data_IF_151613688950
#
_entry.id   IF_151613688950
#
_cell.length_a   1.000
_cell.length_b   1.000
_cell.length_c   1.000
_cell.angle_alpha   90.00
_cell.angle_beta   90.00
_cell.angle_gamma   90.00
#
_symmetry.space_group_name_H-M   'P 1'
#
loop_
_entity.id
_entity.type
_entity.pdbx_description
1 polymer ?
#
# COMPACT_ATOMS: atom_id res chain seq x y z
N UNK A 1 53.29 6.75 5.61
CA UNK A 1 54.68 6.41 4.61
C UNK A 1 54.39 4.91 4.49
N UNK A 2 54.73 4.61 3.55
CA UNK A 2 54.28 3.02 2.85
C UNK A 2 52.50 2.67 2.61
N UNK A 3 52.16 3.02 1.75
CA UNK A 3 51.81 2.67 0.01
C UNK A 3 51.54 1.27 -0.05
N UNK A 4 50.29 0.71 -0.13
CA UNK A 4 49.72 0.70 -1.57
C UNK A 4 49.28 -0.94 -2.26
N UNK A 5 49.02 -1.20 -3.03
CA UNK A 5 48.34 -2.13 -4.00
C UNK A 5 47.74 -3.18 -3.29
N UNK A 6 46.03 -4.07 -4.04
CA UNK A 6 45.37 -3.09 -5.35
C UNK A 6 44.64 -4.58 -5.45
N UNK A 7 43.27 -4.68 -5.69
CA UNK A 7 42.60 -4.97 -5.77
C UNK A 7 41.96 -6.87 -5.89
N UNK A 8 41.22 -6.86 -5.01
CA UNK A 8 39.97 -7.94 -5.37
C UNK A 8 38.54 -7.71 -5.55
N UNK A 9 38.34 -6.75 -6.57
CA UNK A 9 36.85 -6.81 -6.98
C UNK A 9 36.52 -8.48 -7.67
N UNK A 10 35.45 -8.60 -7.86
CA UNK A 10 34.84 -9.78 -9.09
C UNK A 10 35.31 -11.38 -8.17
N UNK A 11 34.26 -11.86 -7.14
CA UNK A 11 32.94 -13.01 -7.15
C UNK A 11 32.24 -12.88 -6.52
N UNK A 12 31.15 -11.67 -6.09
CA UNK A 12 29.57 -11.72 -5.14
C UNK A 12 28.95 -10.77 -6.07
N UNK A 13 28.78 -11.19 -7.37
CA UNK A 13 27.81 -10.51 -8.18
C UNK A 13 26.88 -11.74 -9.10
N UNK A 14 26.84 -13.36 -8.80
CA UNK A 14 26.44 -14.03 -9.73
C UNK A 14 25.94 -15.12 -8.83
N UNK A 15 25.11 -14.36 -7.90
CA UNK A 15 24.01 -15.06 -7.08
C UNK A 15 22.69 -14.71 -6.74
N UNK A 16 22.90 -13.50 -7.46
CA UNK A 16 21.53 -12.35 -6.89
C UNK A 16 20.74 -12.89 -8.56
N UNK A 17 19.88 -13.69 -9.18
CA UNK A 17 19.04 -13.40 -10.54
C UNK A 17 18.80 -15.11 -10.73
N UNK A 18 17.84 -15.57 -9.77
CA UNK A 18 17.07 -16.76 -10.37
C UNK A 18 15.71 -16.03 -9.65
N UNK A 19 15.19 -15.23 -10.42
CA UNK A 19 13.56 -15.00 -10.14
C UNK A 19 12.84 -16.36 -10.18
N UNK A 20 12.08 -16.65 -8.98
CA UNK A 20 11.32 -18.08 -9.62
C UNK A 20 9.81 -17.53 -9.51
N UNK A 21 9.42 -17.54 -10.65
CA UNK A 21 7.53 -16.59 -10.80
C UNK A 21 6.62 -16.78 -9.99
N UNK A 22 6.26 -15.84 -9.56
CA UNK A 22 4.55 -16.28 -8.82
C UNK A 22 3.78 -16.01 -9.88
N UNK A 23 2.61 -16.11 -9.06
CA UNK A 23 0.95 -16.00 -10.45
C UNK A 23 -0.13 -15.24 -9.82
N UNK A 24 -0.89 -15.08 -10.02
CA UNK A 24 -2.12 -14.94 -10.46
C UNK A 24 -2.90 -14.01 -11.75
N UNK A 25 -4.01 -14.59 -12.32
CA UNK A 25 -4.99 -14.66 -13.23
C UNK A 25 -4.77 -15.76 -14.01
N UNK A 26 -5.59 -15.81 -15.34
CA UNK A 26 -5.73 -17.06 -15.29
C UNK A 26 -4.23 -17.72 -16.29
N UNK A 27 -3.34 -18.96 -16.15
CA UNK A 27 -2.84 -19.44 -16.57
C UNK A 27 -2.74 -20.74 -17.38
N UNK A 28 -1.64 -20.99 -18.49
CA UNK A 28 -1.67 -21.48 -18.75
C UNK A 28 -1.40 -23.05 -18.35
N UNK A 29 -1.22 -24.29 -18.83
CA UNK A 29 -1.13 -25.58 -18.08
C UNK A 29 0.15 -25.64 -17.37
N UNK A 30 0.15 -26.23 -16.20
CA UNK A 30 1.91 -26.17 -15.57
C UNK A 30 2.49 -27.31 -16.08
N UNK A 31 3.30 -26.81 -16.19
CA UNK A 31 4.98 -27.39 -16.79
C UNK A 31 5.06 -28.71 -16.01
N UNK A 32 5.38 -29.71 -16.66
CA UNK A 32 6.11 -30.66 -15.40
C UNK A 32 7.09 -30.16 -14.93
N UNK A 33 7.58 -30.93 -13.83
CA UNK A 33 8.66 -30.60 -12.91
C UNK A 33 9.30 -31.06 -13.69
N UNK A 34 10.74 -30.65 -13.89
CA UNK A 34 11.77 -31.06 -14.09
C UNK A 34 12.87 -30.42 -15.47
N UNK A 35 11.85 -29.17 -16.29
CA UNK A 35 12.46 -28.19 -16.73
C UNK A 35 11.80 -27.12 -17.57
N UNK A 36 12.30 -26.19 -16.43
CA UNK A 36 12.49 -24.57 -16.95
C UNK A 36 12.75 -24.18 -18.31
N UNK A 37 12.37 -24.04 -19.34
CA UNK A 37 12.99 -24.15 -20.21
C UNK A 37 13.57 -22.51 -20.47
N UNK A 38 14.59 -22.03 -20.91
CA UNK A 38 15.25 -20.41 -20.65
C UNK A 38 13.84 -19.40 -21.71
N UNK A 39 14.12 -18.09 -21.06
CA UNK A 39 13.32 -17.24 -21.83
C UNK A 39 13.41 -17.41 -22.96
N UNK A 40 12.09 -17.28 -23.85
CA UNK A 40 12.27 -17.78 -25.44
C UNK A 40 11.77 -19.17 -25.42
N UNK A 41 11.09 -19.40 -25.25
CA UNK A 41 10.71 -21.26 -25.40
C UNK A 41 9.78 -20.99 -24.35
N UNK A 42 8.50 -20.57 -25.22
CA UNK A 42 6.72 -20.67 -24.59
C UNK A 42 6.38 -22.06 -25.27
N UNK A 43 5.96 -22.96 -24.69
CA UNK A 43 5.46 -23.70 -24.39
C UNK A 43 3.92 -23.91 -25.36
N UNK A 44 3.34 -22.50 -25.87
CA UNK A 44 2.18 -22.46 -26.39
C UNK A 44 2.52 -21.25 -26.88
N UNK A 45 2.01 -20.77 -28.41
CA UNK A 45 1.61 -19.81 -29.42
C UNK A 45 0.38 -19.05 -28.72
N UNK A 46 -0.85 -19.35 -28.18
CA UNK A 46 -1.60 -18.46 -27.03
C UNK A 46 -0.77 -17.28 -26.63
N UNK A 47 -1.29 -16.39 -26.63
CA UNK A 47 -1.02 -15.16 -26.65
C UNK A 47 -2.28 -14.31 -25.92
N UNK A 48 -2.39 -13.53 -24.60
CA UNK A 48 -3.03 -12.69 -24.02
C UNK A 48 -2.78 -11.76 -24.83
N UNK A 49 -4.39 -11.13 -25.32
CA UNK A 49 -4.53 -9.69 -26.60
C UNK A 49 -4.79 -8.74 -25.52
N UNK A 50 -5.84 -9.12 -24.75
CA UNK A 50 -6.42 -7.71 -24.00
C UNK A 50 -7.17 -8.75 -22.23
N UNK A 51 -6.79 -7.89 -20.93
CA UNK A 51 -7.37 -8.31 -20.18
C UNK A 51 -8.51 -7.12 -19.77
N UNK A 52 -9.41 -7.34 -19.44
CA UNK A 52 -10.31 -6.30 -18.69
C UNK A 52 -10.82 -6.96 -17.11
N UNK A 53 -10.61 -6.30 -16.13
CA UNK A 53 -10.89 -6.80 -14.79
C UNK A 53 -12.27 -5.60 -13.95
N UNK A 54 -13.18 -6.23 -13.78
CA UNK A 54 -13.84 -4.97 -12.55
C UNK A 54 -14.10 -5.49 -11.10
N UNK A 55 -13.25 -4.66 -10.16
CA UNK A 55 -13.96 -5.01 -8.82
C UNK A 55 -15.31 -4.33 -8.83
N UNK A 56 -16.29 -4.65 -8.61
CA UNK A 56 -17.48 -3.88 -8.19
C UNK A 56 -17.27 -4.70 -6.41
N UNK A 57 -17.12 -3.20 -5.68
CA UNK A 57 -16.98 -3.27 -4.48
C UNK A 57 -18.84 -3.38 -3.89
N UNK A 58 -19.15 -4.32 -2.95
CA UNK A 58 -20.62 -4.43 -2.37
C UNK A 58 -20.67 -3.46 -1.13
N UNK A 59 -22.09 -2.86 -1.53
CA UNK A 59 -22.78 -2.44 -0.53
C UNK A 59 -22.75 -2.41 0.96
N UNK A 60 -22.96 -3.79 0.98
CA UNK A 60 -22.92 -4.61 1.91
C UNK A 60 -22.55 -6.31 2.02
N UNK A 61 -22.21 -6.08 3.32
CA UNK A 61 -21.14 -7.68 3.97
C UNK A 61 -22.01 -8.65 4.22
N UNK A 62 -21.47 -9.61 4.77
CA UNK A 62 -21.81 -10.54 5.73
C UNK A 62 -21.40 -9.99 7.29
N UNK A 63 -21.90 -10.69 8.15
CA UNK A 63 -21.36 -10.26 9.22
C UNK A 63 -20.31 -11.11 9.42
N UNK A 64 -18.97 -10.15 10.21
CA UNK A 64 -17.34 -10.08 9.93
C UNK A 64 -16.55 -10.11 9.04
N UNK A 65 -17.09 -9.72 7.71
CA UNK A 65 -16.63 -9.06 7.16
C UNK A 65 -16.30 -7.83 7.24
N UNK A 66 -14.62 -7.93 6.60
CA UNK A 66 -14.22 -6.59 6.39
C UNK A 66 -15.06 -5.74 5.23
N UNK A 67 -15.34 -6.16 3.92
CA UNK A 67 -15.08 -5.73 2.26
C UNK A 67 -15.99 -7.05 1.83
N UNK A 68 -16.53 -6.82 0.02
CA UNK A 68 -16.66 -7.64 -0.48
C UNK A 68 -16.28 -7.12 -1.88
N UNK A 69 -16.33 -7.85 -2.56
CA UNK A 69 -16.16 -7.27 -4.17
C UNK A 69 -16.29 -8.89 -4.71
N UNK A 70 -17.28 -8.60 -6.27
CA UNK A 70 -17.81 -9.51 -7.32
C UNK A 70 -16.67 -8.78 -8.09
N UNK A 71 -16.17 -10.37 -8.51
CA UNK A 71 -14.75 -9.29 -9.73
C UNK A 71 -15.52 -10.45 -11.31
N UNK A 72 -15.71 -9.79 -12.06
CA UNK A 72 -15.40 -10.08 -13.70
C UNK A 72 -14.23 -9.93 -13.98
N UNK A 73 -13.44 -10.67 -14.33
CA UNK A 73 -12.29 -10.88 -15.36
C UNK A 73 -12.29 -11.23 -16.54
N UNK A 74 -12.25 -10.73 -17.72
CA UNK A 74 -12.72 -10.67 -18.96
C UNK A 74 -11.12 -10.43 -19.82
N UNK A 75 -11.20 -11.94 -20.05
CA UNK A 75 -9.49 -12.11 -21.18
C UNK A 75 -9.85 -12.59 -22.66
N UNK A 76 -8.71 -11.92 -23.32
CA UNK A 76 -9.34 -12.07 -24.75
C UNK A 76 -7.63 -12.90 -25.14
N UNK A 77 -7.93 -13.92 -25.64
CA UNK A 77 -6.98 -14.61 -25.87
C UNK A 77 -6.95 -15.10 -27.49
N UNK A 78 -5.24 -15.00 -28.24
CA UNK A 78 -5.14 -15.71 -29.25
C UNK A 78 -3.90 -16.75 -29.96
N UNK A 79 -4.23 -17.16 -30.10
CA UNK A 79 -3.29 -18.57 -30.89
C UNK A 79 -2.56 -17.66 -32.19
N UNK A 80 -1.17 -17.84 -31.95
CA UNK A 80 -0.39 -16.57 -32.94
C UNK A 80 -0.11 -18.11 -33.66
N UNK A 81 0.00 -19.24 -33.73
CA UNK A 81 0.42 -20.41 -34.51
C UNK A 81 -0.60 -20.62 -35.73
N UNK A 82 -0.25 -21.66 -36.46
CA UNK A 82 -1.11 -21.87 -37.70
C UNK A 82 -1.57 -23.33 -37.48
N UNK A 83 -1.56 -23.72 -36.38
CA UNK A 83 -2.41 -25.30 -35.80
C UNK A 83 -3.33 -25.10 -34.34
N UNK A 84 -4.34 -25.85 -34.23
CA UNK A 84 -5.48 -25.60 -33.12
C UNK A 84 -4.47 -25.87 -31.94
N UNK A 85 -4.55 -25.32 -31.02
CA UNK A 85 -4.22 -25.53 -29.32
C UNK A 85 -4.91 -26.02 -28.61
N UNK A 86 -5.23 -26.94 -27.87
CA UNK A 86 -6.10 -27.47 -26.91
C UNK A 86 -5.27 -27.95 -25.57
N UNK A 87 -5.77 -27.38 -24.46
CA UNK A 87 -4.99 -27.66 -23.02
C UNK A 87 -5.91 -27.02 -22.17
N UNK A 88 -5.57 -27.70 -20.71
CA UNK A 88 -6.28 -26.81 -19.54
C UNK A 88 -6.02 -25.59 -19.33
N UNK A 89 -6.55 -24.86 -18.81
CA UNK A 89 -6.47 -23.73 -18.89
C UNK A 89 -6.80 -23.44 -17.56
N UNK A 90 -6.01 -22.67 -16.34
CA UNK A 90 -6.08 -22.59 -15.07
C UNK A 90 -6.83 -21.44 -14.46
N UNK A 91 -7.45 -21.06 -13.40
CA UNK A 91 -7.58 -19.97 -12.85
C UNK A 91 -7.25 -20.43 -11.19
N UNK A 92 -6.48 -19.23 -10.35
CA UNK A 92 -6.23 -19.50 -8.88
C UNK A 92 -7.25 -19.45 -8.41
N UNK A 93 -7.72 -20.64 -7.03
CA UNK A 93 -8.77 -20.54 -6.49
C UNK A 93 -8.94 -19.69 -4.75
N UNK A 94 -6.90 -20.13 -4.73
CA UNK A 94 -6.88 -19.26 -3.37
C UNK A 94 -5.19 -19.21 -3.39
N UNK A 95 -4.92 -18.06 -2.72
CA UNK A 95 -3.33 -18.04 -2.52
C UNK A 95 -3.09 -17.33 -1.09
N UNK A 96 -2.00 -17.57 -0.15
CA UNK A 96 -1.62 -16.83 0.83
C UNK A 96 -1.57 -15.71 1.30
N UNK A 97 -2.39 -15.51 1.61
CA UNK A 97 -2.72 -13.93 2.43
C UNK A 97 -1.82 -13.18 2.84
N UNK A 98 -0.12 -13.68 3.09
CA UNK A 98 0.46 -13.04 3.33
C UNK A 98 0.55 -13.55 5.43
N UNK A 99 -0.14 -14.16 5.68
CA UNK A 99 -0.73 -14.34 7.68
C UNK A 99 -0.31 -15.74 7.62
N UNK A 100 -0.17 -16.68 6.58
CA UNK A 100 -0.02 -17.85 6.21
C UNK A 100 -1.14 -18.87 6.18
N UNK A 101 -2.47 -17.82 5.76
CA UNK A 101 -3.59 -18.41 5.24
C UNK A 101 -3.65 -18.41 3.85
N UNK A 102 -4.35 -19.68 3.67
CA UNK A 102 -4.76 -19.55 2.44
C UNK A 102 -6.62 -19.88 1.63
N UNK A 103 -7.22 -18.15 1.85
CA UNK A 103 -8.38 -18.06 1.84
C UNK A 103 -9.10 -18.46 0.80
N UNK A 104 -10.06 -19.07 0.14
CA UNK A 104 -10.54 -19.61 -1.35
C UNK A 104 -11.55 -18.41 -1.72
N UNK A 105 -11.58 -17.99 -2.52
CA UNK A 105 -12.98 -17.20 -3.52
C UNK A 105 -13.53 -18.10 -3.50
N UNK A 106 -14.89 -17.83 -3.77
CA UNK A 106 -16.40 -17.79 -3.95
C UNK A 106 -17.36 -17.85 -5.13
N UNK A 107 -18.33 -18.53 -5.31
CA UNK A 107 -19.33 -18.22 -6.63
C UNK A 107 -18.28 -18.21 -7.73
N UNK A 108 -17.33 -18.95 -7.89
CA UNK A 108 -16.72 -19.00 -9.48
C UNK A 108 -17.41 -19.62 -10.54
N UNK A 109 -17.17 -18.92 -11.36
CA UNK A 109 -17.90 -19.17 -12.62
C UNK A 109 -17.51 -19.24 -13.95
N UNK A 110 -16.87 -20.11 -14.93
CA UNK A 110 -16.17 -20.01 -15.92
C UNK A 110 -16.61 -20.02 -17.17
N UNK A 111 -16.52 -19.20 -18.18
CA UNK A 111 -17.11 -19.41 -19.18
C UNK A 111 -16.24 -18.90 -20.53
N UNK A 112 -16.16 -19.61 -21.32
CA UNK A 112 -15.25 -19.93 -22.94
C UNK A 112 -16.80 -19.53 -23.97
N UNK A 113 -16.40 -18.68 -24.94
CA UNK A 113 -16.87 -17.36 -25.77
C UNK A 113 -18.44 -17.67 -25.27
N UNK A 114 -18.75 -17.02 -24.20
CA UNK A 114 -20.04 -16.84 -23.27
C UNK A 114 -20.96 -17.88 -22.84
N UNK A 115 -20.30 -19.19 -23.12
CA UNK A 115 -20.60 -20.55 -22.80
C UNK A 115 -19.80 -21.16 -21.94
N UNK A 116 -20.94 -21.21 -20.25
CA UNK A 116 -20.44 -21.72 -19.08
C UNK A 116 -20.02 -22.76 -19.29
N UNK A 117 -18.27 -23.35 -18.94
CA UNK A 117 -17.67 -24.68 -18.63
C UNK A 117 -17.64 -25.40 -17.51
N UNK A 118 -17.39 -27.11 -17.41
CA UNK A 118 -17.36 -27.37 -16.21
C UNK A 118 -15.43 -26.84 -15.59
N UNK A 119 -15.32 -27.02 -14.49
CA UNK A 119 -14.08 -26.56 -13.80
C UNK A 119 -13.90 -27.91 -13.15
N UNK A 120 -12.71 -28.11 -13.10
CA UNK A 120 -12.12 -29.51 -12.40
C UNK A 120 -11.23 -28.96 -11.35
N UNK A 121 -11.48 -29.01 -9.87
CA UNK A 121 -10.23 -28.61 -8.95
C UNK A 121 -8.82 -29.86 -9.45
N UNK A 122 -7.72 -28.64 -9.29
CA UNK A 122 -6.33 -29.41 -9.21
C UNK A 122 -5.76 -28.58 -7.90
N UNK A 123 -4.57 -28.93 -7.58
CA UNK A 123 -3.38 -28.68 -6.74
C UNK A 123 -2.47 -28.67 -7.25
N UNK A 124 -1.87 -27.39 -7.19
CA UNK A 124 -0.70 -26.42 -7.61
C UNK A 124 0.01 -25.44 -6.56
N UNK A 125 0.99 -24.96 -7.29
CA UNK A 125 1.80 -24.28 -6.24
C UNK A 125 1.22 -22.56 -5.99
N UNK A 126 1.15 -22.61 -4.95
CA UNK A 126 0.62 -20.92 -4.59
C UNK A 126 0.93 -20.13 -5.48
N UNK A 127 -0.30 -19.11 -6.00
CA UNK A 127 0.43 -18.68 -6.78
C UNK A 127 0.98 -17.06 -6.33
N UNK A 128 1.04 -16.25 -5.26
CA UNK A 128 1.70 -15.61 -4.94
C UNK A 128 3.26 -15.73 -4.20
N UNK A 129 3.61 -16.92 -3.17
CA UNK A 129 4.77 -17.44 -2.88
C UNK A 129 5.64 -18.47 -3.28
N UNK A 130 4.55 -19.54 -4.17
CA UNK A 130 4.96 -20.12 -4.72
C UNK A 130 5.37 -22.01 -3.30
N UNK A 131 5.87 -21.96 -2.57
CA UNK A 131 6.11 -22.80 -1.24
C UNK A 131 5.07 -24.21 -0.84
N UNK A 132 3.33 -23.40 -1.10
CA UNK A 132 2.32 -24.43 -0.54
C UNK A 132 1.48 -24.78 -1.83
N UNK A 133 1.19 -26.10 -2.08
CA UNK A 133 -0.10 -26.01 -3.24
C UNK A 133 -1.15 -25.31 -2.59
N UNK A 134 -2.08 -25.00 -3.59
CA UNK A 134 -3.23 -24.20 -3.33
C UNK A 134 -4.24 -24.69 -4.19
N UNK A 135 -5.52 -24.97 -4.35
CA UNK A 135 -6.50 -24.95 -4.91
C UNK A 135 -6.52 -24.10 -6.20
N UNK A 136 -6.79 -24.59 -7.57
CA UNK A 136 -6.81 -24.45 -8.86
C UNK A 136 -7.83 -24.67 -9.46
N UNK A 137 -8.97 -23.84 -9.88
CA UNK A 137 -10.01 -24.21 -11.07
C UNK A 137 -9.23 -24.67 -12.80
N UNK A 138 -9.44 -25.85 -12.73
CA UNK A 138 -8.64 -26.07 -14.32
C UNK A 138 -9.83 -26.55 -15.45
N UNK A 139 -10.17 -26.24 -16.49
CA UNK A 139 -10.75 -26.14 -17.59
C UNK A 139 -10.29 -26.08 -19.08
N UNK A 140 -10.74 -26.85 -19.46
CA UNK A 140 -10.48 -27.13 -21.07
C UNK A 140 -10.97 -26.06 -22.32
N UNK A 141 -9.61 -25.71 -23.22
CA UNK A 141 -10.19 -24.17 -23.55
C UNK A 141 -9.17 -24.98 -25.19
N UNK A 142 -9.99 -24.53 -25.92
CA UNK A 142 -9.80 -24.49 -27.96
C UNK A 142 -9.40 -23.18 -28.18
N UNK A 143 -7.91 -23.27 -28.98
CA UNK A 143 -7.63 -21.89 -28.98
C UNK A 143 -7.49 -21.76 -30.70
N UNK A 144 -7.76 -21.97 -31.77
CA UNK A 144 -8.18 -21.89 -33.17
C UNK A 144 -7.20 -21.18 -34.16
N UNK A 145 -6.35 -21.19 -34.64
CA UNK A 145 -5.41 -20.49 -35.32
C UNK A 145 -5.97 -18.54 -35.52
N UNK A 146 -5.57 -17.78 -35.23
CA UNK A 146 -5.97 -16.23 -35.58
C UNK A 146 -7.09 -15.99 -35.09
N UNK A 147 -7.48 -17.02 -34.22
CA UNK A 147 -9.12 -16.51 -33.81
C UNK A 147 -8.93 -16.11 -32.37
N UNK A 148 -9.46 -15.00 -31.92
CA UNK A 148 -9.73 -14.34 -30.78
C UNK A 148 -10.81 -15.66 -29.98
N UNK A 149 -10.37 -16.21 -28.46
CA UNK A 149 -11.05 -16.64 -27.80
C UNK A 149 -11.27 -15.59 -26.34
N UNK A 150 -12.73 -15.82 -26.41
CA UNK A 150 -13.33 -14.87 -24.82
C UNK A 150 -13.23 -15.63 -23.24
N UNK A 151 -12.74 -15.71 -22.60
CA UNK A 151 -12.68 -16.46 -21.26
C UNK A 151 -13.06 -15.22 -20.21
N UNK A 152 -14.11 -15.85 -19.68
CA UNK A 152 -14.90 -14.61 -18.34
C UNK A 152 -14.78 -15.56 -17.23
N UNK A 153 -14.08 -15.02 -16.04
CA UNK A 153 -14.14 -15.27 -14.82
C UNK A 153 -14.90 -14.73 -13.72
N UNK A 154 -16.15 -15.05 -12.99
CA UNK A 154 -16.50 -13.91 -12.24
C UNK A 154 -16.40 -15.36 -11.26
N UNK A 155 -16.28 -14.15 -9.87
CA UNK A 155 -16.48 -14.63 -8.44
C UNK A 155 -16.39 -13.93 -7.50
N UNK A 156 -16.47 -14.36 -6.41
CA UNK A 156 -16.54 -13.02 -4.94
C UNK A 156 -15.40 -12.88 -4.19
N UNK A 157 -14.46 -12.00 -4.05
CA UNK A 157 -13.33 -11.58 -3.35
C UNK A 157 -14.15 -10.86 -2.02
N UNK A 158 -13.22 -11.44 -1.11
CA UNK A 158 -12.79 -10.95 0.10
C UNK A 158 -12.10 -10.19 0.38
N UNK A 159 -12.05 -8.70 0.81
CA UNK A 159 -11.27 -7.66 1.43
C UNK A 159 -10.35 -8.43 2.84
N UNK A 160 -9.51 -8.00 2.29
CA UNK A 160 -8.18 -8.03 3.62
C UNK A 160 -7.82 -6.93 4.42
N UNK A 161 -7.38 -6.74 5.55
CA UNK A 161 -7.23 -5.45 6.41
C UNK A 161 -7.86 -5.51 7.51
N UNK A 162 -7.40 -4.41 8.07
CA UNK A 162 -8.07 -3.75 9.99
C UNK A 162 -8.92 -2.51 9.79
N UNK A 163 -9.75 -2.68 10.79
CA UNK A 163 -10.84 -1.39 10.68
C UNK A 163 -10.02 -0.23 10.87
N UNK A 164 -10.41 1.08 9.90
CA UNK A 164 -11.61 0.99 9.41
C UNK A 164 -11.18 1.16 7.35
N UNK A 165 -9.87 0.19 7.27
CA UNK A 165 -9.34 0.29 6.20
C UNK A 165 -9.86 -1.13 5.44
N UNK A 166 -9.45 -1.50 3.73
CA UNK A 166 -9.98 -2.58 3.80
C UNK A 166 -9.15 -2.71 1.85
N UNK A 167 -7.90 -3.86 1.65
CA UNK A 167 -7.55 -4.07 0.50
C UNK A 167 -8.33 -4.82 -0.26
N UNK A 168 -8.19 -4.41 -1.72
CA UNK A 168 -8.64 -5.71 -2.63
C UNK A 168 -7.23 -6.13 -3.51
N UNK A 169 -6.89 -7.14 -3.96
CA UNK A 169 -5.41 -7.58 -4.29
C UNK A 169 -6.52 -7.95 -5.76
N UNK A 170 -5.24 -8.08 -6.45
CA UNK A 170 -5.42 -8.35 -7.77
C UNK A 170 -4.37 -8.73 -8.25
N UNK A 171 -4.17 -10.36 -9.45
CA UNK A 171 -2.68 -10.21 -9.28
C UNK A 171 -2.89 -10.63 -11.30
N UNK A 172 -1.40 -9.86 -11.90
CA UNK A 172 -1.40 -9.61 -13.58
C UNK A 172 -0.82 -10.66 -13.68
N UNK A 173 0.51 -11.23 -12.83
CA UNK A 173 1.82 -11.56 -13.35
C UNK A 173 1.87 -12.95 -13.72
N UNK A 174 0.76 -14.06 -13.41
CA UNK A 174 0.25 -15.33 -14.14
C UNK A 174 0.41 -15.05 -16.03
N UNK A 175 -0.15 -14.24 -16.38
CA UNK A 175 0.23 -13.53 -17.32
C UNK A 175 1.82 -14.27 -18.39
N UNK A 176 2.67 -14.02 -17.27
CA UNK A 176 3.85 -14.50 -18.21
C UNK A 176 4.38 -15.84 -18.54
N UNK A 177 2.64 -16.54 -18.17
CA UNK A 177 2.83 -18.26 -18.67
C UNK A 177 2.27 -18.08 -20.04
N UNK A 178 1.59 -17.01 -20.55
CA UNK A 178 1.51 -16.92 -21.98
C UNK A 178 2.53 -16.44 -23.02
N UNK A 179 2.11 -16.20 -23.89
CA UNK A 179 3.36 -15.70 -25.24
C UNK A 179 3.54 -14.25 -25.43
N UNK A 180 4.20 -13.69 -25.20
CA UNK A 180 4.84 -12.36 -25.06
C UNK A 180 3.83 -11.49 -24.09
N UNK A 181 4.02 -10.42 -24.57
CA UNK A 181 3.09 -9.61 -23.23
C UNK A 181 1.72 -9.46 -23.18
N UNK A 182 1.14 -9.12 -22.28
CA UNK A 182 -0.53 -9.01 -22.20
C UNK A 182 -0.43 -7.44 -23.51
N UNK A 183 -1.28 -7.73 -24.40
CA UNK A 183 -1.60 -6.57 -24.92
C UNK A 183 -2.38 -5.35 -24.12
N UNK A 184 -3.35 -5.85 -24.12
CA UNK A 184 -3.52 -4.11 -23.09
C UNK A 184 -4.28 -4.93 -21.77
N UNK A 185 -4.13 -3.79 -20.47
CA UNK A 185 -4.66 -4.68 -19.73
C UNK A 185 -6.05 -3.52 -18.89
N UNK A 186 -7.02 -3.11 -18.58
CA UNK A 186 -8.45 -2.11 -17.93
C UNK A 186 -8.19 -2.96 -16.56
N UNK A 187 -8.05 -2.33 -15.45
CA UNK A 187 -8.37 -2.52 -14.19
C UNK A 187 -9.44 -1.47 -13.42
N UNK A 188 -10.40 -1.84 -13.27
CA UNK A 188 -11.60 -0.94 -12.79
C UNK A 188 -12.32 -1.66 -11.59
N UNK A 189 -11.78 0.04 -10.26
CA UNK A 189 -12.96 -0.69 -9.10
C UNK A 189 -14.05 0.44 -9.39
N UNK A 190 -14.89 -0.34 -9.25
CA UNK A 190 -16.52 0.40 -8.75
C UNK A 190 -16.77 0.32 -7.84
N UNK A 191 -17.19 1.78 -6.73
CA UNK A 191 -17.66 1.60 -5.88
C UNK A 191 -19.35 2.06 -5.68
N UNK A 192 -20.24 1.46 -5.03
CA UNK A 192 -21.44 1.62 -4.38
C UNK A 192 -21.50 3.53 -4.05
N UNK A 193 -20.84 4.23 -4.02
CA UNK A 193 -20.55 5.23 -3.78
C UNK A 193 -20.07 6.32 -5.01
N UNK A 194 -19.65 7.67 -4.42
CA UNK A 194 -18.59 7.92 -5.52
C UNK A 194 -17.53 8.06 -4.86
N UNK A 195 -15.97 7.84 -5.84
CA UNK A 195 -14.77 7.63 -5.69
C UNK A 195 -14.05 8.86 -5.11
N UNK A 196 -13.12 8.87 -4.69
CA UNK A 196 -12.88 10.11 -4.32
C UNK A 196 -11.27 9.80 -3.15
N UNK A 197 -10.30 10.94 -3.04
CA UNK A 197 -9.63 11.19 -1.45
C UNK A 197 -9.83 10.80 -0.54
N UNK A 198 -10.90 10.79 0.21
CA UNK A 198 -11.74 10.33 1.49
C UNK A 198 -11.64 8.76 1.47
N UNK A 199 -12.10 7.91 0.62
CA UNK A 199 -12.23 7.13 0.70
C UNK A 199 -11.29 5.76 0.35
N UNK A 200 -10.45 6.39 -0.71
CA UNK A 200 -9.67 5.82 -2.08
C UNK A 200 -8.36 6.17 -1.33
N UNK A 201 -7.68 5.08 -0.69
CA UNK A 201 -6.10 6.08 0.11
C UNK A 201 -5.05 5.95 -1.45
N UNK A 202 -4.55 6.77 -1.67
CA UNK A 202 -3.68 7.12 -2.73
C UNK A 202 -2.50 7.55 -1.83
N UNK A 203 -1.07 7.16 -2.64
CA UNK A 203 0.02 7.87 -1.98
C UNK A 203 0.53 7.36 -0.88
N UNK A 204 -0.05 6.29 -0.29
CA UNK A 204 0.00 6.25 1.59
C UNK A 204 0.01 4.54 1.89
N UNK A 205 1.00 4.01 2.32
CA UNK A 205 0.56 3.31 2.93
C UNK A 205 -0.29 2.74 4.11
N UNK A 206 -0.75 1.44 4.63
CA UNK A 206 -2.25 1.50 5.13
C UNK A 206 -1.10 0.37 7.00
N UNK A 207 0.34 0.15 6.11
CA UNK A 207 1.25 -1.13 7.12
C UNK A 207 1.50 -2.41 6.83
N UNK A 208 0.01 -2.47 5.69
CA UNK A 208 -0.11 -3.84 5.19
C UNK A 208 -0.02 -3.76 3.67
N UNK A 209 -0.90 -3.04 3.10
CA UNK A 209 -1.70 -2.34 1.42
C UNK A 209 -0.67 -0.87 1.20
N UNK A 210 -0.33 -1.14 0.27
CA UNK A 210 -0.48 0.34 -0.73
C UNK A 210 -1.22 0.20 -2.44
N UNK A 211 -1.68 1.20 -2.54
CA UNK A 211 -2.68 1.34 -3.68
C UNK A 211 -1.63 1.25 -4.84
N UNK A 212 -2.03 0.53 -5.87
CA UNK A 212 -1.41 0.60 -7.66
C UNK A 212 -1.39 2.69 -7.71
N UNK A 213 -0.17 2.57 -8.14
CA UNK A 213 -0.17 4.14 -8.56
C UNK A 213 -0.74 4.69 -10.02
N UNK A 214 -1.37 5.66 -10.30
CA UNK A 214 -2.03 5.90 -11.39
C UNK A 214 -3.39 5.99 -11.70
N UNK A 215 -4.16 5.57 -10.95
CA UNK A 215 -5.38 5.22 -11.00
C UNK A 215 -6.33 6.27 -11.08
N UNK A 216 -7.00 6.49 -11.71
CA UNK A 216 -7.77 7.89 -12.09
C UNK A 216 -9.15 7.65 -11.79
N UNK A 217 -9.47 8.69 -11.06
CA UNK A 217 -11.02 8.41 -10.36
C UNK A 217 -11.90 8.86 -11.26
N UNK A 218 -12.87 8.24 -12.05
CA UNK A 218 -14.50 8.85 -12.60
C UNK A 218 -15.73 8.78 -11.93
N UNK A 219 -15.97 10.09 -10.83
CA UNK A 219 -17.52 9.00 -10.59
C UNK A 219 -17.32 8.35 -9.81
N UNK A 220 -18.15 7.23 -9.97
CA UNK A 220 -17.93 5.95 -8.90
C UNK A 220 -16.86 5.11 -8.81
N UNK A 221 -15.89 5.21 -10.12
CA UNK A 221 -14.94 4.21 -10.84
C UNK A 221 -13.41 5.09 -10.50
N UNK A 222 -12.68 3.94 -10.28
CA UNK A 222 -11.03 3.72 -10.57
C UNK A 222 -10.93 3.38 -11.37
N UNK A 223 -9.95 3.76 -12.09
CA UNK A 223 -9.39 2.75 -13.72
C UNK A 223 -7.96 3.18 -13.73
N UNK A 224 -7.37 1.95 -13.75
CA UNK A 224 -5.80 1.98 -14.64
C UNK A 224 -6.09 1.34 -15.80
N UNK A 225 -4.94 1.84 -17.03
CA UNK A 225 -5.03 0.81 -18.17
C UNK A 225 -3.52 0.76 -18.17
N UNK A 226 -3.31 -0.30 -18.60
CA UNK A 226 -1.79 -0.72 -18.94
C UNK A 226 -1.72 -1.25 -20.43
N UNK A 227 -0.61 -0.27 -21.40
CA UNK A 227 -0.20 -1.19 -22.54
C UNK A 227 0.74 -1.77 -22.71
N UNK A 228 0.70 -2.86 -23.51
CA UNK A 228 1.84 -4.17 -23.84
C UNK A 228 2.69 -4.62 -22.01
N UNK A 229 1.38 -4.01 -21.35
CA UNK A 229 2.03 -5.33 -19.98
C UNK A 229 2.66 -6.26 -20.04
N UNK A 230 3.77 -6.10 -19.64
CA UNK A 230 5.01 -7.66 -19.47
C UNK A 230 4.44 -7.84 -17.99
N UNK A 231 3.93 -9.03 -17.78
CA UNK A 231 3.62 -9.16 -16.44
C UNK A 231 4.26 -10.13 -15.41
N UNK A 232 5.05 -8.99 -14.32
CA UNK A 232 5.91 -8.99 -13.76
C UNK A 232 5.07 -8.75 -11.86
N UNK A 233 6.04 -9.50 -11.13
CA UNK A 233 5.04 -9.38 -9.50
C UNK A 233 5.45 -8.46 -9.48
N UNK A 234 6.07 -7.43 -9.69
CA UNK A 234 5.65 -5.57 -9.16
C UNK A 234 4.73 -5.40 -10.00
N UNK A 235 3.97 -5.57 -11.38
CA UNK A 235 2.86 -5.26 -11.89
C UNK A 235 1.22 -5.57 -11.03
N UNK A 236 1.54 -6.13 -9.87
CA UNK A 236 0.53 -6.64 -8.92
C UNK A 236 -0.17 -5.69 -8.82
N UNK A 237 -1.53 -5.57 -8.82
CA UNK A 237 -2.66 -4.78 -8.36
C UNK A 237 -3.31 -4.69 -6.67
N UNK A 238 -3.28 -3.59 -5.71
CA UNK A 238 -3.61 -3.47 -4.99
C UNK A 238 -4.72 -2.58 -4.90
N UNK A 239 -5.31 -2.30 -4.06
CA UNK A 239 -6.29 -0.51 -3.29
C UNK A 239 -6.98 -1.24 -2.35
N UNK A 240 -5.99 0.28 -1.84
CA UNK A 240 -6.58 0.18 -0.15
C UNK A 240 -7.89 1.52 -0.39
N UNK A 241 -9.05 0.87 0.51
CA UNK A 241 -9.72 1.76 0.16
C UNK A 241 -10.58 2.01 2.20
N UNK A 242 -11.00 2.88 2.01
CA UNK A 242 -11.92 3.05 3.57
C UNK A 242 -13.17 1.96 3.47
N UNK A 243 -13.17 0.88 4.58
CA UNK A 243 -14.29 0.19 4.54
C UNK A 243 -15.67 0.77 3.94
N UNK A 244 -16.39 0.04 3.40
CA UNK A 244 -17.84 0.36 2.37
C UNK A 244 -18.53 0.92 3.54
N UNK A 245 -18.95 0.01 4.82
CA UNK A 245 -19.73 0.25 5.67
C UNK A 245 -19.52 1.89 6.36
N UNK A 246 -18.01 2.24 6.78
CA UNK A 246 -17.18 3.10 7.67
C UNK A 246 -18.17 4.19 6.29
N UNK A 247 -17.62 4.38 5.11
CA UNK A 247 -18.09 5.03 4.04
C UNK A 247 -19.02 5.66 3.95
N UNK A 248 -20.20 4.73 4.05
CA UNK A 248 -21.72 4.56 3.93
C UNK A 248 -22.40 5.46 5.33
N UNK A 249 -21.90 4.90 6.52
CA UNK A 249 -22.27 5.45 8.01
C UNK A 249 -21.73 7.27 7.73
N UNK A 250 -20.72 7.67 6.99
CA UNK A 250 -20.06 8.95 7.16
C UNK A 250 -20.92 9.56 5.78
N UNK A 251 -21.48 8.93 4.79
CA UNK A 251 -22.75 9.46 4.15
C UNK A 251 -24.13 9.88 4.77
N UNK A 252 -24.45 9.11 5.33
CA UNK A 252 -25.42 8.83 6.75
C UNK A 252 -25.70 10.34 7.57
N UNK A 253 -24.31 10.53 8.07
CA UNK A 253 -24.34 11.36 8.95
C UNK A 253 -24.36 12.51 8.08
N UNK A 254 -23.23 12.62 7.55
CA UNK A 254 -23.44 14.23 6.23
C UNK A 254 -25.04 14.75 5.61
N UNK A 255 -25.53 13.83 5.42
CA UNK A 255 -27.35 13.81 5.24
C UNK A 255 -27.88 14.63 6.54
N UNK A 256 -27.52 13.76 7.65
CA UNK A 256 -28.26 14.36 8.72
C UNK A 256 -27.77 15.23 8.94
N UNK A 257 -26.47 16.45 9.00
CA UNK A 257 -26.31 17.21 9.78
C UNK A 257 -26.47 18.32 8.59
N UNK A 258 -26.28 18.23 7.24
CA UNK A 258 -27.07 18.86 6.37
C UNK A 258 -28.40 19.43 6.56
N UNK A 259 -29.33 18.11 6.37
CA UNK A 259 -30.81 18.08 6.80
C UNK A 259 -31.07 18.88 8.63
N UNK A 260 -30.27 18.48 9.46
CA UNK A 260 -30.66 19.14 10.48
C UNK A 260 -29.06 19.96 11.05
N UNK A 261 -28.70 21.19 10.70
CA UNK A 261 -27.93 21.74 11.29
C UNK A 261 -27.27 21.86 12.64
N UNK A 262 -28.09 21.99 13.84
CA UNK A 262 -28.52 22.07 14.96
C UNK A 262 -28.29 20.90 15.88
N UNK A 263 -28.23 19.55 15.55
CA UNK A 263 -27.95 18.64 15.78
C UNK A 263 -26.34 17.81 16.15
N UNK A 264 -26.07 18.74 17.32
CA UNK A 264 -25.12 18.26 18.18
C UNK A 264 -24.30 17.05 18.01
N UNK A 265 -25.32 16.23 18.62
CA UNK A 265 -25.21 14.25 18.20
C UNK A 265 -24.21 14.25 16.86
N UNK A 266 -25.25 14.82 16.09
CA UNK A 266 -24.91 14.08 14.63
C UNK A 266 -23.72 14.59 14.18
N UNK A 267 -22.82 15.68 14.55
CA UNK A 267 -21.76 16.86 14.39
C UNK A 267 -20.41 16.26 15.08
N UNK A 268 -20.94 14.93 16.89
CA UNK A 268 -20.07 14.68 16.92
C UNK A 268 -19.64 12.86 16.29
N UNK A 269 -21.15 12.71 15.75
CA UNK A 269 -21.02 10.96 15.03
C UNK A 269 -19.82 11.14 13.93
N UNK A 270 -20.45 12.29 13.18
CA UNK A 270 -19.51 13.03 12.14
C UNK A 270 -17.88 12.82 12.39
N UNK A 271 -18.00 13.75 13.01
CA UNK A 271 -16.44 13.95 13.85
C UNK A 271 -15.55 12.53 14.04
N UNK A 272 -16.66 12.07 15.28
CA UNK A 272 -15.75 10.57 14.95
C UNK A 272 -15.68 9.66 13.97
N UNK A 273 -16.07 9.68 12.79
CA UNK A 273 -16.15 8.96 11.44
C UNK A 273 -14.89 9.75 11.21
N UNK A 274 -14.73 10.86 10.99
CA UNK A 274 -13.82 11.58 10.11
C UNK A 274 -12.15 11.32 10.63
N UNK A 275 -12.24 11.29 12.54
CA UNK A 275 -10.92 10.92 13.10
C UNK A 275 -10.85 9.03 12.92
N UNK A 276 -12.10 8.43 12.55
CA UNK A 276 -11.48 7.17 12.64
C UNK A 276 -10.75 6.34 11.30
N UNK A 277 -10.89 7.52 9.92
CA UNK A 277 -10.72 7.86 8.74
C UNK A 277 -9.71 8.19 8.51
N UNK A 278 -9.18 8.86 9.72
CA UNK A 278 -7.47 9.62 9.54
C UNK A 278 -6.52 8.65 10.03
N UNK A 279 -6.69 7.61 10.98
CA UNK A 279 -5.60 7.62 11.70
C UNK A 279 -5.80 5.88 11.26
N UNK A 280 -4.44 5.28 11.19
CA UNK A 280 -4.18 4.14 10.93
C UNK A 280 -3.80 3.33 12.89
N UNK A 281 -3.97 2.06 12.92
CA UNK A 281 -3.71 1.93 14.16
C UNK A 281 -2.11 2.36 14.63
N UNK A 282 -1.21 2.73 13.98
CA UNK A 282 -0.10 3.66 14.15
C UNK A 282 0.12 4.64 13.12
N UNK A 283 0.24 5.61 13.75
CA UNK A 283 0.20 7.12 12.85
C UNK A 283 -0.95 7.64 12.32
N UNK A 284 -1.37 8.26 11.21
CA UNK A 284 -2.33 8.74 10.36
C UNK A 284 -2.03 8.78 9.12
N UNK A 285 -2.83 9.02 8.28
CA UNK A 285 -3.28 9.52 6.92
C UNK A 285 -2.36 10.87 6.26
N UNK A 286 -0.93 10.57 5.52
CA UNK A 286 -0.28 11.68 5.27
C UNK A 286 -0.56 12.15 3.64
N UNK A 287 -1.52 11.29 3.16
CA UNK A 287 -1.91 12.19 2.02
C UNK A 287 -3.30 13.05 1.70
N UNK A 288 -3.24 13.75 0.61
CA UNK A 288 -4.18 14.95 0.18
C UNK A 288 -5.53 14.51 1.43
N UNK A 289 -6.32 13.17 1.04
CA UNK A 289 -7.43 12.78 1.77
C UNK A 289 -7.08 12.45 3.40
N UNK A 290 -6.25 12.41 3.56
CA UNK A 290 -5.87 12.41 4.97
C UNK A 290 -5.79 13.28 5.95
N UNK A 291 -5.02 14.82 5.13
CA UNK A 291 -5.00 16.10 5.62
C UNK A 291 -6.51 17.01 5.86
N UNK A 292 -7.16 16.41 4.82
CA UNK A 292 -8.63 16.82 5.00
C UNK A 292 -9.81 16.37 5.75
N UNK A 293 -9.40 14.50 6.17
CA UNK A 293 -10.33 14.40 6.79
C UNK A 293 -10.02 14.69 8.16
N UNK A 294 -8.77 15.21 8.18
CA UNK A 294 -8.24 15.93 9.65
C UNK A 294 -8.96 17.12 10.18
N UNK A 295 -9.48 17.85 9.01
CA UNK A 295 -9.79 19.42 9.28
C UNK A 295 -10.93 19.12 9.62
N UNK A 296 -11.66 18.44 8.45
CA UNK A 296 -13.34 17.93 8.44
C UNK A 296 -13.97 17.55 9.85
N UNK A 297 -12.88 16.82 10.94
CA UNK A 297 -13.14 15.96 12.33
C UNK A 297 -12.78 17.45 13.03
N UNK A 298 -12.34 18.09 12.84
CA UNK A 298 -12.36 19.25 13.92
C UNK A 298 -13.24 20.13 13.71
N UNK A 299 -13.51 20.46 12.43
CA UNK A 299 -14.63 21.20 12.44
C UNK A 299 -16.48 21.08 12.96
N UNK A 300 -15.96 19.39 12.95
CA UNK A 300 -17.36 18.37 13.25
C UNK A 300 -17.30 18.76 14.63
N UNK A 301 -16.51 18.36 15.47
CA UNK A 301 -16.18 18.39 16.70
C UNK A 301 -16.35 19.71 17.20
N UNK A 302 -15.97 21.22 16.61
CA UNK A 302 -16.09 22.06 17.19
C UNK A 302 -17.58 22.65 16.72
N UNK A 303 -18.52 21.80 15.94
CA UNK A 303 -19.45 22.36 15.68
C UNK A 303 -20.48 22.03 16.71
N UNK A 304 -19.88 20.40 17.03
CA UNK A 304 -20.53 19.24 17.85
C UNK A 304 -20.57 20.12 19.46
N UNK A 305 -19.78 20.43 19.87
CA UNK A 305 -19.08 21.41 21.02
C UNK A 305 -19.68 22.81 21.26
N UNK A 306 -19.84 23.68 20.03
CA UNK A 306 -20.57 24.59 19.88
C UNK A 306 -22.29 24.77 20.72
N UNK A 307 -22.84 23.36 19.81
CA UNK A 307 -24.80 22.58 20.17
C UNK A 307 -24.13 22.30 21.24
N UNK A 308 -23.42 21.63 21.95
CA UNK A 308 -23.52 20.53 23.01
C UNK A 308 -21.81 21.13 24.20
N UNK A 309 -21.70 22.03 24.64
CA UNK A 309 -21.07 22.14 25.83
C UNK A 309 -20.74 21.53 26.76
N UNK A 310 -21.87 20.89 26.83
CA UNK A 310 -21.66 20.35 28.61
C UNK A 310 -21.50 18.62 28.32
N UNK A 311 -21.47 18.40 26.90
CA UNK A 311 -21.16 16.95 26.60
C UNK A 311 -20.08 16.16 27.09
N UNK A 312 -19.68 15.53 27.73
CA UNK A 312 -18.26 14.73 27.97
C UNK A 312 -17.57 13.82 27.11
N UNK A 313 -18.70 13.49 26.83
CA UNK A 313 -18.03 12.41 25.79
C UNK A 313 -17.72 12.37 23.78
N UNK A 314 -18.35 13.99 23.81
CA UNK A 314 -17.79 15.37 22.78
C UNK A 314 -16.38 16.04 22.67
N UNK A 315 -16.17 16.39 24.35
CA UNK A 315 -15.30 17.21 24.66
C UNK A 315 -14.00 15.52 24.67
N UNK A 316 -14.02 14.68 25.39
CA UNK A 316 -13.09 13.74 25.41
C UNK A 316 -13.08 12.85 23.67
N UNK A 317 -13.91 13.01 22.99
CA UNK A 317 -13.75 12.52 21.60
C UNK A 317 -12.63 13.45 20.92
N UNK A 318 -12.96 14.64 20.80
CA UNK A 318 -12.08 16.01 20.32
C UNK A 318 -10.81 15.99 21.03
N UNK A 319 -10.37 16.07 22.23
CA UNK A 319 -9.06 15.60 22.83
C UNK A 319 -8.54 14.66 22.45
N UNK A 320 -9.02 13.18 22.12
CA UNK A 320 -8.67 11.82 21.58
C UNK A 320 -7.93 12.28 20.16
N UNK A 321 -8.65 13.11 19.14
CA UNK A 321 -8.15 13.40 18.06
C UNK A 321 -6.82 14.37 18.13
N UNK A 322 -6.83 15.46 18.35
CA UNK A 322 -6.08 16.59 18.90
C UNK A 322 -4.72 15.63 19.36
N UNK A 323 -4.52 14.69 20.57
CA UNK A 323 -3.66 14.12 21.13
C UNK A 323 -2.98 12.99 20.61
N UNK A 324 -3.86 12.65 19.79
CA UNK A 324 -3.36 11.09 18.94
C UNK A 324 -2.65 11.68 17.56
N UNK A 325 -3.35 13.14 17.03
CA UNK A 325 -2.53 13.63 15.95
C UNK A 325 -1.14 14.08 16.48
N UNK A 326 -1.42 15.29 17.50
CA UNK A 326 0.18 15.63 18.03
C UNK A 326 1.25 14.62 18.68
N UNK A 327 0.66 13.55 19.14
CA UNK A 327 1.61 12.89 19.72
C UNK A 327 2.52 11.76 18.00
N UNK A 328 1.78 11.49 17.00
CA UNK A 328 2.57 11.19 15.76
C UNK A 328 2.99 12.26 14.87
N UNK A 329 2.76 13.26 14.89
CA UNK A 329 3.06 14.45 14.25
C UNK A 329 4.57 15.49 14.57
N UNK A 330 4.23 15.09 15.86
CA UNK A 330 4.97 16.09 16.73
C UNK A 330 7.00 14.91 16.28
N UNK A 331 6.04 13.42 16.20
CA UNK A 331 7.92 12.51 16.01
C UNK A 331 8.59 12.74 14.59
N UNK A 332 7.12 13.03 13.51
CA UNK A 332 7.74 13.99 12.36
C UNK A 332 7.96 15.29 12.34
N UNK A 333 8.34 15.79 13.24
CA UNK A 333 9.06 16.97 13.50
C UNK A 333 8.15 18.23 13.31
N UNK A 334 6.67 17.93 13.20
CA UNK A 334 5.71 19.32 13.15
C UNK A 334 5.50 19.92 14.91
N UNK A 335 5.58 21.09 14.67
CA UNK A 335 5.65 22.12 15.80
C UNK A 335 3.77 21.40 16.31
N UNK A 336 3.29 20.55 17.07
CA UNK A 336 1.88 20.73 17.47
C UNK A 336 1.74 20.96 19.14
N UNK A 337 2.29 21.93 19.74
CA UNK A 337 2.24 22.28 20.86
C UNK A 337 0.92 22.59 21.32
N UNK A 338 0.63 23.56 20.25
CA UNK A 338 -0.73 24.20 20.31
C UNK A 338 -2.12 23.75 20.59
N UNK A 339 -2.00 22.00 19.78
CA UNK A 339 -2.51 21.06 19.30
C UNK A 339 -2.95 20.16 20.74
N UNK A 340 -1.55 20.24 21.31
CA UNK A 340 -1.52 19.27 22.27
C UNK A 340 -1.90 19.76 23.88
N UNK A 341 -1.64 21.86 23.93
CA UNK A 341 -2.67 22.39 24.93
C UNK A 341 -4.13 22.36 24.73
N UNK A 342 -4.53 21.95 23.69
CA UNK A 342 -6.05 22.27 23.36
C UNK A 342 -6.38 20.60 23.58
N UNK A 343 -5.99 19.54 23.15
CA UNK A 343 -6.02 18.26 23.59
C UNK A 343 -6.45 18.50 25.50
N UNK A 344 -5.57 18.77 25.76
CA UNK A 344 -5.14 18.70 27.29
C UNK A 344 -6.72 19.88 28.31
N UNK A 345 -7.06 20.81 27.16
CA UNK A 345 -8.08 21.45 28.12
C UNK A 345 -9.42 20.78 27.89
N UNK A 346 -9.44 20.61 26.19
CA UNK A 346 -10.73 19.34 25.83
C UNK A 346 -11.11 18.40 27.13
N UNK A 347 -9.78 17.51 27.73
CA UNK A 347 -10.15 16.22 28.10
C UNK A 347 -10.37 16.71 29.81
N UNK A 348 -9.78 18.18 30.12
CA UNK A 348 -9.96 18.58 31.29
C UNK A 348 -11.19 18.46 31.80
N UNK A 349 -11.86 19.33 30.60
CA UNK A 349 -13.56 19.49 30.48
C UNK A 349 -13.99 18.29 30.39
N UNK A 350 -13.99 17.51 29.98
CA UNK A 350 -14.70 15.90 29.80
C UNK A 350 -14.69 16.09 31.28
N UNK A 351 -13.75 15.36 32.43
CA UNK A 351 -13.30 14.97 33.33
C UNK A 351 -14.31 15.79 34.47
N UNK A 352 -14.01 17.01 34.21
CA UNK A 352 -15.06 17.88 35.46
C UNK A 352 -16.26 17.79 34.68
N UNK A 353 -17.11 17.68 33.97
CA UNK A 353 -18.59 17.08 33.15
C UNK A 353 -18.56 15.88 33.80
N UNK A 354 -17.71 15.10 33.74
CA UNK A 354 -18.24 13.18 34.31
C UNK A 354 -16.86 12.17 34.70
N UNK A 355 -16.51 12.62 35.84
CA UNK A 355 -15.05 12.01 36.03
C UNK A 355 -15.30 10.66 36.18
N UNK A 356 -15.96 10.14 36.26
CA UNK A 356 -16.39 8.50 36.50
C UNK A 356 -16.80 7.96 34.71
N UNK A 357 -17.32 8.45 33.77
CA UNK A 357 -16.95 7.71 32.62
C UNK A 357 -15.80 7.21 32.06
N UNK A 358 -16.17 5.77 31.84
CA UNK A 358 -15.31 4.99 31.88
C UNK A 358 -14.49 5.18 30.40
N UNK A 359 -15.08 5.69 29.44
CA UNK A 359 -14.49 6.02 28.24
C UNK A 359 -13.91 7.41 28.16
N UNK A 360 -14.49 8.30 28.87
CA UNK A 360 -13.57 9.82 29.58
C UNK A 360 -12.19 9.58 30.00
N UNK A 361 -12.29 8.33 31.21
CA UNK A 361 -11.07 7.60 32.09
C UNK A 361 -10.28 7.26 30.77
N UNK A 362 -10.60 6.43 29.93
CA UNK A 362 -9.89 5.89 29.49
C UNK A 362 -9.32 6.59 27.86
N UNK A 363 -9.53 7.41 27.64
CA UNK A 363 -8.81 8.95 26.85
C UNK A 363 -8.43 9.42 27.71
N UNK A 364 -8.42 10.20 28.77
CA UNK A 364 -7.40 10.75 29.79
C UNK A 364 -6.03 9.99 29.86
N UNK A 365 -6.43 8.62 30.77
CA UNK A 365 -5.09 7.81 30.56
C UNK A 365 -4.65 7.49 28.85
N UNK A 366 -4.87 7.53 27.89
CA UNK A 366 -4.43 7.09 26.53
C UNK A 366 -3.25 9.05 26.33
N UNK A 367 -3.79 9.87 26.69
CA UNK A 367 -3.19 11.18 26.77
C UNK A 367 -2.05 11.11 27.53
N UNK A 368 -2.21 10.93 28.87
CA UNK A 368 -1.12 10.63 30.07
C UNK A 368 -0.33 9.94 29.38
N UNK A 369 -0.31 8.85 28.66
CA UNK A 369 0.40 7.64 28.36
C UNK A 369 1.64 8.59 27.04
N UNK A 370 0.92 9.54 26.35
CA UNK A 370 1.25 9.97 24.93
C UNK A 370 1.96 11.34 25.48
N UNK A 371 1.96 11.82 26.66
CA UNK A 371 2.39 12.79 26.88
C UNK A 371 2.46 13.09 28.71
N UNK A 372 3.74 12.45 28.95
CA UNK A 372 3.76 12.03 30.23
C UNK A 372 4.67 13.41 31.39
N UNK A 373 5.08 14.30 30.60
CA UNK A 373 5.40 15.63 30.90
C UNK A 373 4.41 16.96 30.94
N UNK A 374 3.45 16.17 30.45
CA UNK A 374 2.85 17.47 30.20
C UNK A 374 1.16 16.88 31.13
N UNK A 375 0.82 15.81 31.45
CA UNK A 375 0.10 15.31 32.61
C UNK A 375 0.80 14.54 33.38
N UNK A 376 0.14 14.70 34.70
CA UNK A 376 0.72 13.77 35.69
C UNK A 376 -0.53 13.07 36.08
N UNK A 377 -0.73 12.01 36.38
CA UNK A 377 -1.86 11.03 37.03
C UNK A 377 -1.63 10.81 38.77
N UNK A 378 -2.21 11.53 39.33
CA UNK A 378 -2.51 11.60 40.69
C UNK A 378 -3.60 10.35 41.29
N UNK A 379 -3.75 10.28 42.74
CA UNK A 379 -4.46 9.16 42.95
C UNK A 379 -6.21 9.90 42.81
N UNK A 380 -5.95 11.41 43.20
CA UNK A 380 -6.99 12.04 42.75
C UNK A 380 -7.71 12.33 41.38
N UNK A 381 -6.92 12.20 40.42
CA UNK A 381 -7.03 11.94 38.97
C UNK A 381 -5.93 12.55 38.50
N UNK A 382 -5.68 13.51 37.51
CA UNK A 382 -5.28 14.06 36.23
C UNK A 382 -4.52 15.89 36.79
N UNK A 383 -2.96 15.97 36.69
CA UNK A 383 -2.85 17.52 37.30
C UNK A 383 -2.00 17.52 35.66
N UNK A 384 -2.82 19.02 34.85
CA UNK A 384 -1.94 19.20 33.47
C UNK A 384 -1.04 20.72 33.73
N UNK A 385 0.23 20.01 33.62
CA UNK A 385 1.26 20.82 34.36
C UNK A 385 1.40 21.72 32.65
N UNK A 386 1.47 21.38 31.34
CA UNK A 386 1.24 22.31 30.58
C UNK A 386 0.39 23.38 30.71
N UNK A 387 -0.68 23.55 30.98
CA UNK A 387 -1.81 24.21 31.02
C UNK A 387 -1.76 25.33 32.23
N UNK A 388 -1.10 24.90 33.05
CA UNK A 388 -0.55 25.95 34.49
C UNK A 388 1.01 26.31 34.16
N UNK A 389 1.82 26.11 33.49
CA UNK A 389 3.30 26.31 33.15
C UNK A 389 3.05 27.88 33.01
N UNK A 390 3.85 28.53 33.57
CA UNK A 390 3.97 30.13 33.56
C UNK A 390 4.86 30.09 32.07
N UNK A 391 4.65 30.91 31.28
CA UNK A 391 5.88 31.06 30.16
C UNK A 391 7.41 31.31 30.65
N UNK A 392 7.99 30.56 31.19
CA UNK A 392 9.65 31.16 31.27
C UNK A 392 9.78 32.59 30.58
N UNK A 393 10.34 33.63 31.08
CA UNK A 393 10.61 34.64 30.55
C UNK A 393 12.18 34.13 29.63
N UNK A 394 11.40 34.17 28.30
CA UNK A 394 13.25 34.20 27.87
C UNK A 394 14.85 34.14 28.28
N UNK A 395 14.87 33.09 28.92
CA UNK A 395 16.43 33.27 29.49
C UNK A 395 17.17 34.51 28.38
N UNK A 396 17.45 35.18 28.75
CA UNK A 396 18.51 36.06 27.74
C UNK A 396 19.73 35.52 27.80
N UNK A 397 19.68 35.32 25.92
CA UNK A 397 20.72 34.82 25.27
C UNK A 397 22.18 34.86 25.68
N UNK A 398 23.00 34.59 26.48
CA UNK A 398 24.18 34.90 26.72
C UNK A 398 25.00 36.01 25.66
N UNK A 399 24.63 37.42 25.59
CA UNK A 399 25.38 37.93 24.92
C UNK A 399 26.84 37.70 24.50
N UNK A 400 27.36 36.73 23.56
CA UNK A 400 28.79 36.52 22.94
C UNK A 400 29.19 38.35 22.51
N UNK A 401 30.18 38.65 23.07
CA UNK A 401 30.49 40.21 22.62
C UNK A 401 31.39 39.61 21.58
N UNK A 402 31.54 39.34 20.51
CA UNK A 402 32.53 39.04 19.28
C UNK A 402 33.06 40.43 19.13
N UNK A 403 34.31 40.49 19.64
CA UNK A 403 35.69 40.92 19.19
C UNK A 403 35.68 41.67 18.32
N UNK A 404 35.70 43.24 18.10
CA UNK A 404 34.97 43.69 16.47
C UNK A 404 36.25 43.55 15.58
N UNK A 405 35.81 42.56 14.51
CA UNK A 405 37.07 42.47 13.66
C UNK A 405 37.53 43.89 13.18
N UNK A 406 38.39 43.91 12.48
CA UNK A 406 39.73 45.20 12.00
C UNK A 406 38.73 45.44 10.52
N UNK A 407 38.78 46.79 9.98
CA UNK A 407 37.82 46.68 8.59
C UNK A 407 38.55 46.25 7.37
N UNK A 408 37.88 45.56 6.65
CA UNK A 408 38.32 45.37 5.28
C UNK A 408 39.23 45.91 4.00
N UNK A 409 40.06 45.65 4.00
CA UNK A 409 40.82 46.44 2.74
C UNK A 409 40.14 46.22 1.58
N UNK A 410 39.92 47.19 0.49
CA UNK A 410 39.69 47.77 -0.35
C UNK A 410 40.01 46.80 -1.42
N UNK A 411 38.42 46.23 -2.48
CA UNK A 411 39.20 45.56 -3.35
C UNK A 411 38.87 45.90 -4.71
N UNK A 412 39.73 46.11 -5.69
CA UNK A 412 39.78 46.69 -7.30
C UNK A 412 38.76 46.04 -7.57
N UNK A 413 38.25 46.62 -8.51
CA UNK A 413 37.38 47.21 -9.52
C UNK A 413 37.67 45.73 -10.56
N UNK A 414 36.40 44.93 -11.38
CA UNK A 414 36.20 43.88 -12.58
C UNK A 414 36.97 44.68 -13.58
N UNK A 415 37.80 43.84 -14.46
CA UNK A 415 38.02 43.91 -15.72
C UNK A 415 36.68 43.52 -16.61
N UNK A 416 36.79 44.42 -17.54
CA UNK A 416 35.65 43.86 -18.50
C UNK A 416 35.50 42.37 -19.26
N UNK A 417 34.55 41.83 -19.17
CA UNK A 417 34.54 40.53 -20.19
C UNK A 417 34.03 40.71 -21.37
N UNK A 418 34.67 40.39 -22.38
CA UNK A 418 34.61 40.61 -23.96
C UNK A 418 33.78 39.18 -24.31
N UNK A 419 32.64 39.81 -25.22
CA UNK A 419 31.61 39.34 -25.55
C UNK A 419 32.50 38.73 -26.92
N UNK A 420 32.49 37.41 -27.10
CA UNK A 420 32.34 36.38 -28.26
C UNK A 420 31.35 35.58 -28.68
N UNK A 421 30.94 35.94 -30.29
CA UNK A 421 29.88 35.41 -30.69
C UNK A 421 30.03 33.65 -31.46
N UNK A 422 28.83 32.92 -30.97
CA UNK A 422 28.97 31.88 -31.12
C UNK A 422 28.54 31.44 -32.42
N UNK A 423 28.92 30.69 -33.25
CA UNK A 423 28.20 30.48 -34.74
C UNK A 423 27.38 29.21 -34.35
N UNK A 424 26.56 29.38 -35.24
CA UNK A 424 25.56 28.60 -35.70
C UNK A 424 26.01 27.84 -37.01
N UNK A 425 25.73 26.14 -36.32
CA UNK A 425 26.32 24.87 -37.51
C UNK A 425 24.97 23.85 -36.89
N UNK A 426 25.14 23.83 -38.96
CA UNK A 426 23.56 23.11 -39.26
C UNK A 426 23.68 21.24 -39.37
N UNK A 427 22.82 20.55 -39.32
CA UNK A 427 22.67 19.38 -39.75
C UNK A 427 23.92 18.53 -40.19
N UNK A 428 23.98 17.59 -39.67
CA UNK A 428 24.10 16.05 -40.87
C UNK A 428 23.47 14.96 -40.10
N UNK A 429 23.06 13.88 -40.37
CA UNK A 429 22.80 12.63 -40.69
C UNK A 429 23.98 11.54 -40.04
N UNK A 430 23.48 10.46 -39.37
CA UNK A 430 23.41 8.79 -40.23
C UNK A 430 24.91 8.19 -39.40
N UNK A 431 23.73 6.23 -39.13
CA UNK A 431 24.44 4.89 -39.22
C UNK A 431 25.18 5.07 -37.90
N UNK A 432 24.35 3.27 -37.56
CA UNK A 432 24.86 2.20 -37.02
C UNK A 432 26.48 1.73 -36.86
N UNK A 433 27.01 1.16 -36.29
CA UNK A 433 27.67 -0.24 -36.23
C UNK A 433 27.36 -1.41 -34.93
N UNK A 434 27.10 -2.37 -35.06
CA UNK A 434 27.10 -3.43 -34.24
C UNK A 434 28.42 -4.22 -33.53
N UNK A 435 28.67 -5.70 -33.33
CA UNK A 435 28.90 -5.46 -32.03
C UNK A 435 30.53 -6.51 -32.29
N UNK A 436 31.57 -6.59 -31.49
CA UNK A 436 32.78 -7.50 -31.68
C UNK A 436 33.10 -8.66 -30.35
N UNK A 437 32.82 -9.68 -30.43
CA UNK A 437 33.63 -10.75 -29.05
C UNK A 437 34.84 -10.96 -29.13
N UNK A 438 35.49 -11.49 -28.33
CA UNK A 438 36.22 -12.68 -28.19
C UNK A 438 36.15 -13.67 -26.84
N UNK A 439 36.48 -15.29 -27.27
CA UNK A 439 36.94 -16.09 -26.75
C UNK A 439 37.61 -16.16 -25.68
N UNK A 440 37.65 -16.72 -24.46
CA UNK A 440 38.20 -17.81 -23.45
C UNK A 440 39.97 -18.68 -24.17
N UNK A 441 40.49 -19.12 -22.99
CA UNK A 441 40.88 -20.38 -22.65
C UNK A 441 41.14 -20.62 -21.26
N UNK A 442 40.57 -21.77 -20.75
CA UNK A 442 41.71 -23.03 -20.26
C UNK A 442 42.27 -23.29 -19.66
N UNK A 443 42.06 -24.53 -18.56
CA UNK A 443 43.00 -25.54 -17.83
C UNK A 443 43.89 -25.11 -16.37
N UNK A 444 43.72 -26.13 -15.39
CA UNK A 444 44.70 -26.19 -14.35
C UNK A 444 44.22 -26.72 -13.29
N UNK A 445 43.85 -27.46 -13.14
CA UNK A 445 44.12 -29.11 -12.26
C UNK A 445 44.82 -28.26 -10.72
N UNK A 446 44.15 -28.86 -9.44
CA UNK A 446 44.34 -29.93 -8.45
C UNK A 446 45.15 -29.14 -7.57
N UNK A 447 44.28 -30.04 -6.21
CA UNK A 447 45.23 -30.59 -4.74
C UNK A 447 45.17 -29.87 -3.73
N UNK A 448 44.63 -30.65 -2.35
CA UNK A 448 45.21 -30.74 -0.70
C UNK A 448 43.90 -29.79 -0.02
N UNK A 449 43.26 -30.39 0.89
CA UNK A 449 42.71 -30.34 2.38
C UNK A 449 44.00 -30.90 3.04
N UNK A 450 44.20 -30.57 4.59
CA UNK A 450 43.10 -30.41 5.54
C UNK A 450 43.19 -29.29 6.43
N UNK A 451 42.32 -29.38 7.66
CA UNK A 451 42.10 -29.37 9.07
C UNK A 451 42.32 -27.64 9.84
N UNK A 452 41.13 -27.28 10.56
CA UNK A 452 40.90 -28.06 11.38
C UNK A 452 39.99 -27.54 12.90
N UNK A 453 38.97 -28.00 13.22
CA UNK A 453 38.82 -28.09 14.72
C UNK A 453 37.88 -26.80 15.05
N UNK A 454 36.56 -26.54 15.91
CA UNK A 454 36.31 -27.21 16.88
C UNK A 454 34.86 -26.92 16.87
N UNK A 455 34.14 -28.00 17.34
CA UNK A 455 33.47 -28.77 18.59
C UNK A 455 31.85 -27.59 19.16
N UNK A 456 31.41 -27.93 18.69
CA UNK A 456 29.96 -28.76 19.55
C UNK A 456 29.73 -28.41 20.81
N UNK A 457 28.75 -27.79 21.54
CA UNK A 457 27.65 -28.99 21.48
C UNK A 457 26.48 -28.40 22.90
N UNK A 458 25.21 -28.55 22.95
CA UNK A 458 24.15 -29.14 23.47
C UNK A 458 23.02 -28.25 23.46
N UNK A 459 21.80 -28.89 22.80
CA UNK A 459 20.92 -29.20 23.32
C UNK A 459 20.12 -29.48 24.57
N UNK A 460 19.34 -29.02 25.68
CA UNK A 460 17.91 -29.81 25.18
C UNK A 460 17.02 -29.61 26.54
N UNK A 461 15.98 -29.93 26.07
CA UNK A 461 14.87 -30.06 26.92
C UNK A 461 14.52 -29.34 28.76
N UNK A 462 13.41 -28.69 28.27
CA UNK A 462 12.36 -29.00 29.28
C UNK A 462 10.48 -28.73 28.90
N UNK A 463 9.93 -30.13 29.22
CA UNK A 463 8.70 -29.89 28.96
C UNK A 463 8.37 -29.82 30.38
N UNK A 464 7.27 -29.02 31.07
CA UNK A 464 6.66 -29.23 31.87
C UNK A 464 5.47 -28.72 31.65
N UNK A 465 4.02 -29.40 31.93
CA UNK A 465 2.83 -28.66 32.48
C UNK A 465 1.93 -27.51 31.54
#
# INVERSE_FOLDING_TARGET
>A
MKRIIRSLPILLLVMFALPAPARADVAPPGQPGGSNPEPGVEFTQVRMVAEAVVLEVLANTPQNSLAQARVNADFTMRNLGDTAESMGVRFPLSANNGFGKFPEIKDVSVKVDGVTVSTRRIMQEDPVWGDEPVPWAEFDVIFPPGQDVNIQVTYLLEGEGEYPYVSFDYVFHTGAGWRDTIGSADLIVRFPYEANTYNVLFDVHTGWSYTTPGGVVDGREVRWHFDELEPERENDFQISVVMPSVWQQTLKEQAIVQANPNDGEAWGRLGKLYKEMYFFRRGYRYDAGGGELFQLSITAYEKSLALLPDDALWHAGFAELLAVHSYYASQDGLDTRAEMVWSMQEIQRALELSPNDPKVQQIAESIYYFFPDGVQKLESGYDYLWLTATPGLPTPEPTFTEPSAAPPAATPPPAAETTVPVPVEEATSTSIPAPESPAAPLCGSAFLLPLGLVWLARRKTSRYR
#
